data_IF_248133461029
#
_entry.id   IF_248133461029
#
_cell.length_a   1.000
_cell.length_b   1.000
_cell.length_c   1.000
_cell.angle_alpha   90.00
_cell.angle_beta   90.00
_cell.angle_gamma   90.00
#
_symmetry.space_group_name_H-M   'P 1'
#
loop_
_entity.id
_entity.type
_entity.pdbx_description
1 polymer ?
#
# COMPACT_ATOMS: atom_id res chain seq x y z
N UNK A 1 17.76 -8.02 -29.79
CA UNK A 1 16.56 -8.26 -30.23
C UNK A 1 16.37 -9.62 -30.13
N UNK A 2 17.19 -10.55 -30.61
CA UNK A 2 16.83 -12.25 -30.75
C UNK A 2 16.26 -12.44 -29.22
N UNK A 3 17.45 -12.24 -28.74
CA UNK A 3 17.08 -12.70 -27.20
C UNK A 3 16.13 -12.18 -26.54
N UNK A 4 15.35 -11.11 -26.59
CA UNK A 4 14.03 -10.30 -25.75
C UNK A 4 12.90 -10.90 -26.72
N UNK A 5 13.20 -11.24 -27.91
CA UNK A 5 11.81 -12.44 -28.56
C UNK A 5 11.97 -13.60 -27.70
N UNK A 6 13.15 -14.18 -27.76
CA UNK A 6 13.09 -15.66 -26.91
C UNK A 6 12.57 -15.51 -25.60
N UNK A 7 13.13 -14.79 -25.30
CA UNK A 7 12.75 -14.16 -23.04
C UNK A 7 11.66 -14.52 -23.65
N UNK A 8 10.70 -13.40 -24.24
CA UNK A 8 9.16 -13.42 -23.97
C UNK A 8 8.43 -14.67 -24.53
N UNK A 9 8.86 -15.05 -25.75
CA UNK A 9 8.21 -16.07 -26.28
C UNK A 9 8.14 -17.96 -24.79
N UNK A 10 9.00 -17.54 -24.81
CA UNK A 10 9.74 -18.56 -23.83
C UNK A 10 9.19 -18.94 -22.20
N UNK A 11 9.51 -17.43 -21.66
CA UNK A 11 9.23 -17.28 -20.54
C UNK A 11 8.03 -16.52 -19.99
N UNK A 12 7.25 -15.56 -21.40
CA UNK A 12 6.31 -15.25 -20.51
C UNK A 12 4.90 -15.35 -21.03
N UNK A 13 5.02 -15.63 -22.79
CA UNK A 13 3.96 -16.35 -23.23
C UNK A 13 4.03 -17.67 -22.78
N UNK A 14 4.94 -18.53 -23.30
CA UNK A 14 4.87 -19.85 -22.91
C UNK A 14 4.45 -20.17 -21.41
N UNK A 15 4.18 -19.10 -20.70
CA UNK A 15 3.84 -19.24 -18.84
C UNK A 15 2.58 -18.86 -18.96
N UNK A 16 2.07 -17.57 -19.84
CA UNK A 16 0.42 -17.38 -19.44
C UNK A 16 0.47 -16.03 -18.98
N UNK A 17 1.81 -15.73 -19.04
CA UNK A 17 2.24 -14.19 -17.96
C UNK A 17 1.77 -13.07 -18.73
N UNK A 18 1.76 -13.11 -20.36
CA UNK A 18 1.45 -12.08 -21.64
C UNK A 18 0.48 -10.96 -20.32
N UNK A 19 -0.44 -11.20 -20.51
CA UNK A 19 -1.35 -10.63 -20.04
C UNK A 19 -1.09 -9.93 -18.91
N UNK A 20 -0.57 -10.49 -17.96
CA UNK A 20 -0.27 -9.80 -16.74
C UNK A 20 1.09 -8.54 -16.95
N UNK A 21 1.85 -9.19 -17.80
CA UNK A 21 2.98 -8.06 -18.47
C UNK A 21 2.31 -6.98 -19.51
N UNK A 22 1.46 -7.44 -19.90
CA UNK A 22 1.09 -6.15 -20.75
C UNK A 22 -0.20 -4.88 -19.65
N UNK A 23 -0.99 -5.78 -18.60
CA UNK A 23 -1.48 -4.94 -17.48
C UNK A 23 -0.13 -4.08 -17.15
N UNK A 24 1.33 -4.18 -16.65
CA UNK A 24 2.08 -3.86 -16.09
C UNK A 24 2.78 -2.39 -17.11
N UNK A 25 2.58 -3.02 -18.06
CA UNK A 25 3.06 -1.85 -18.78
C UNK A 25 2.14 -0.79 -19.40
N UNK A 26 0.80 -1.35 -19.64
CA UNK A 26 -0.25 -0.30 -19.97
C UNK A 26 -0.22 0.75 -18.69
N UNK A 27 0.47 0.19 -17.19
CA UNK A 27 0.17 0.75 -16.20
C UNK A 27 0.86 1.88 -16.03
N UNK A 28 2.35 1.66 -16.17
CA UNK A 28 3.72 2.41 -16.20
C UNK A 28 3.50 3.75 -17.24
N UNK A 29 3.28 2.90 -18.25
CA UNK A 29 2.54 3.99 -19.30
C UNK A 29 1.76 5.26 -18.90
N UNK A 30 0.23 4.51 -18.50
CA UNK A 30 -0.93 5.70 -17.95
C UNK A 30 -0.21 6.53 -16.80
N UNK A 31 0.27 6.19 -16.10
CA UNK A 31 1.19 6.75 -14.62
C UNK A 31 2.29 7.96 -15.02
N UNK A 32 2.72 7.74 -16.33
CA UNK A 32 4.09 8.39 -16.76
C UNK A 32 3.23 9.61 -17.54
N UNK A 33 2.37 8.95 -18.56
CA UNK A 33 1.35 10.22 -19.65
C UNK A 33 0.62 10.90 -18.37
N UNK A 34 0.26 10.58 -17.45
CA UNK A 34 -1.09 11.56 -16.68
C UNK A 34 0.07 12.69 -15.94
N UNK A 35 1.26 11.85 -15.59
CA UNK A 35 2.52 12.41 -14.52
C UNK A 35 2.52 13.96 -15.81
N UNK A 36 3.37 13.26 -17.28
CA UNK A 36 3.49 14.43 -17.77
C UNK A 36 2.55 15.31 -18.18
N UNK A 37 1.29 15.42 -18.30
CA UNK A 37 -0.02 16.25 -18.50
C UNK A 37 -0.30 16.53 -17.94
N UNK A 38 -0.37 16.51 -16.33
CA UNK A 38 -0.17 17.52 -15.51
C UNK A 38 0.93 18.38 -15.03
N UNK A 39 2.52 17.91 -15.44
CA UNK A 39 3.73 18.71 -15.51
C UNK A 39 3.49 19.84 -17.00
N UNK A 40 2.98 19.25 -17.79
CA UNK A 40 2.83 20.04 -18.80
C UNK A 40 1.39 21.10 -18.85
N UNK A 41 0.77 21.27 -18.38
CA UNK A 41 -0.44 22.00 -17.26
C UNK A 41 0.12 22.70 -16.47
N UNK A 42 0.78 22.56 -15.64
CA UNK A 42 1.30 23.52 -14.67
C UNK A 42 2.22 24.24 -15.50
N UNK A 43 3.41 23.93 -16.17
CA UNK A 43 4.07 24.70 -17.24
C UNK A 43 3.24 25.31 -18.05
N UNK A 44 2.36 25.49 -17.96
CA UNK A 44 1.20 26.33 -19.11
C UNK A 44 1.86 26.30 -20.86
N UNK A 45 2.15 25.11 -20.68
CA UNK A 45 2.41 24.53 -22.43
C UNK A 45 1.10 25.03 -23.13
N UNK A 46 1.98 26.06 -24.20
CA UNK A 46 0.59 26.36 -24.73
C UNK A 46 0.48 25.39 -26.02
N UNK A 47 0.37 24.17 -26.42
CA UNK A 47 0.19 23.24 -26.95
C UNK A 47 -0.52 22.27 -27.10
N UNK A 48 -0.81 22.15 -25.36
CA UNK A 48 -0.85 21.37 -25.00
C UNK A 48 -2.29 21.63 -24.36
N UNK A 49 -3.75 20.79 -24.44
CA UNK A 49 -5.59 21.11 -24.53
C UNK A 49 -5.79 21.56 -23.18
N UNK A 50 -4.81 21.34 -21.67
CA UNK A 50 -4.88 22.14 -20.62
C UNK A 50 -5.76 21.10 -19.94
N UNK A 51 -6.72 21.82 -18.85
CA UNK A 51 -7.67 20.49 -18.12
C UNK A 51 -8.95 21.02 -19.18
N UNK A 52 -9.57 19.64 -18.83
CA UNK A 52 -10.93 19.39 -19.44
C UNK A 52 -12.08 19.30 -18.05
N UNK A 53 -12.68 20.17 -18.86
CA UNK A 53 -13.88 20.94 -18.03
C UNK A 53 -14.99 20.52 -18.34
N UNK A 54 -16.34 20.33 -18.61
CA UNK A 54 -17.57 20.14 -18.74
C UNK A 54 -18.73 21.47 -17.88
N UNK A 55 -18.50 22.34 -18.67
CA UNK A 55 -18.89 23.68 -17.93
C UNK A 55 -18.16 24.25 -16.58
N UNK A 56 -18.81 24.56 -15.69
CA UNK A 56 -17.97 24.59 -14.25
C UNK A 56 -17.14 23.39 -13.53
N UNK A 57 -17.61 22.15 -14.32
CA UNK A 57 -17.40 21.12 -13.82
C UNK A 57 -15.11 20.77 -14.22
N UNK A 58 -14.68 20.61 -13.39
CA UNK A 58 -13.64 19.95 -13.66
C UNK A 58 -13.70 18.50 -13.29
N UNK A 59 -13.55 17.65 -14.71
CA UNK A 59 -13.54 16.57 -14.88
C UNK A 59 -11.72 15.95 -14.24
N UNK A 60 -12.15 15.09 -13.31
CA UNK A 60 -10.31 14.47 -12.73
C UNK A 60 -10.44 13.51 -13.35
N UNK A 61 -8.71 13.35 -13.85
CA UNK A 61 -8.40 12.16 -15.26
C UNK A 61 -8.66 10.73 -14.52
N UNK A 62 -8.90 11.00 -13.30
CA UNK A 62 -9.44 9.72 -12.26
C UNK A 62 -11.17 9.06 -13.18
N UNK A 63 -11.57 10.32 -13.76
CA UNK A 63 -12.89 9.63 -14.29
C UNK A 63 -13.16 8.75 -15.77
N UNK A 64 -12.16 9.13 -16.21
CA UNK A 64 -11.82 8.05 -17.71
C UNK A 64 -10.99 7.09 -17.22
N UNK A 65 -10.26 7.04 -16.03
CA UNK A 65 -9.19 5.64 -15.55
C UNK A 65 -10.21 4.79 -15.01
N UNK A 66 -11.61 5.12 -14.44
CA UNK A 66 -12.73 4.23 -14.02
C UNK A 66 -13.75 3.83 -15.31
N UNK A 67 -13.82 4.80 -15.84
CA UNK A 67 -13.99 4.38 -17.32
C UNK A 67 -13.39 3.02 -18.20
N UNK A 68 -12.25 3.44 -18.22
CA UNK A 68 -11.30 2.33 -18.81
C UNK A 68 -11.15 1.18 -17.74
N UNK A 69 -11.47 1.08 -16.75
CA UNK A 69 -10.94 -0.04 -15.85
C UNK A 69 -12.57 -0.92 -15.81
N UNK A 70 -13.59 -0.20 -16.17
CA UNK A 70 -14.87 -0.95 -15.97
C UNK A 70 -14.54 -1.66 -17.68
N UNK A 71 -14.82 -0.98 -18.30
CA UNK A 71 -15.25 -1.66 -20.08
C UNK A 71 -14.27 -2.43 -19.95
N UNK A 72 -12.66 -2.29 -19.73
CA UNK A 72 -11.74 -3.50 -20.08
C UNK A 72 -11.73 -4.43 -19.37
N UNK A 73 -12.37 -4.63 -18.14
CA UNK A 73 -12.97 -5.33 -17.08
C UNK A 73 -14.06 -6.38 -17.23
N UNK A 74 -15.18 -5.44 -18.03
CA UNK A 74 -16.58 -6.07 -18.46
C UNK A 74 -15.66 -6.98 -19.69
N UNK A 75 -15.04 -6.48 -20.75
CA UNK A 75 -13.94 -6.80 -21.43
C UNK A 75 -13.52 -8.47 -21.10
N UNK A 76 -12.59 -8.45 -20.19
CA UNK A 76 -11.85 -9.18 -19.64
C UNK A 76 -12.69 -10.71 -19.41
N UNK A 77 -13.80 -10.39 -18.75
CA UNK A 77 -15.27 -10.92 -18.09
C UNK A 77 -15.77 -11.99 -19.51
N UNK A 78 -16.15 -10.60 -20.68
CA UNK A 78 -16.93 -11.38 -21.90
C UNK A 78 -15.90 -12.76 -22.84
N UNK A 79 -14.42 -11.85 -22.45
CA UNK A 79 -13.83 -12.43 -23.48
C UNK A 79 -13.10 -13.70 -22.61
N UNK A 80 -12.81 -13.93 -21.80
CA UNK A 80 -12.42 -15.11 -20.46
C UNK A 80 -11.85 -16.09 -21.18
N UNK A 81 -12.47 -16.54 -22.39
CA UNK A 81 -12.30 -17.84 -23.09
C UNK A 81 -11.32 -17.30 -24.77
N UNK A 82 -11.03 -16.51 -25.10
CA UNK A 82 -10.29 -15.62 -26.56
C UNK A 82 -9.00 -15.76 -26.33
N UNK A 83 -8.36 -15.53 -26.93
CA UNK A 83 -6.95 -15.93 -27.83
C UNK A 83 -5.81 -14.62 -26.41
N UNK A 84 -4.80 -15.33 -26.16
CA UNK A 84 -4.02 -14.54 -25.58
C UNK A 84 -4.23 -12.76 -25.82
N UNK A 85 -3.87 -12.35 -26.93
CA UNK A 85 -3.78 -11.12 -27.84
C UNK A 85 -4.78 -10.48 -27.02
N UNK A 86 -5.94 -10.47 -27.35
CA UNK A 86 -7.09 -10.28 -26.96
C UNK A 86 -7.11 -9.84 -25.03
N UNK A 87 -7.18 -10.63 -24.68
CA UNK A 87 -6.74 -10.16 -23.27
C UNK A 87 -5.68 -9.66 -22.86
N UNK A 88 -4.57 -10.07 -23.54
CA UNK A 88 -3.75 -9.16 -23.09
C UNK A 88 -3.78 -7.60 -23.93
N UNK A 89 -4.83 -7.15 -24.85
CA UNK A 89 -4.70 -5.78 -24.91
C UNK A 89 -5.56 -5.00 -23.89
N UNK A 90 -6.65 -6.06 -23.37
CA UNK A 90 -7.81 -5.63 -22.86
C UNK A 90 -6.84 -5.34 -20.91
N UNK A 91 -5.89 -6.37 -20.92
CA UNK A 91 -5.21 -6.09 -19.59
C UNK A 91 -4.15 -4.90 -19.57
N UNK A 92 -3.90 -4.56 -20.69
CA UNK A 92 -3.19 -3.22 -20.95
C UNK A 92 -4.19 -1.57 -21.04
N UNK A 93 -5.35 -2.12 -21.74
CA UNK A 93 -6.29 -0.77 -21.04
C UNK A 93 -6.68 -0.91 -19.84
N UNK A 94 -6.62 -2.23 -18.89
CA UNK A 94 -7.17 -2.27 -17.71
C UNK A 94 -5.94 -1.64 -16.42
N UNK A 95 -4.75 -1.88 -17.28
CA UNK A 95 -3.74 -1.20 -16.89
C UNK A 95 -3.72 0.18 -16.36
N UNK A 96 -3.64 0.78 -17.68
CA UNK A 96 -3.71 2.39 -18.63
C UNK A 96 -4.54 2.82 -17.16
N UNK A 97 -6.04 2.62 -17.24
CA UNK A 97 -7.45 2.73 -16.60
C UNK A 97 -6.43 3.14 -14.83
N UNK A 98 -5.98 1.62 -14.63
CA UNK A 98 -5.50 1.95 -13.27
C UNK A 98 -4.80 2.85 -12.59
N UNK A 99 -4.06 2.85 -13.34
CA UNK A 99 -3.05 4.03 -13.14
C UNK A 99 -3.63 5.41 -13.19
N UNK A 100 -4.39 5.53 -13.78
CA UNK A 100 -5.04 6.81 -13.81
C UNK A 100 -6.26 7.50 -12.55
N UNK A 101 -6.07 6.00 -11.92
CA UNK A 101 -7.42 5.99 -10.87
C UNK A 101 -6.18 6.44 -9.92
N UNK A 102 -5.38 5.45 -9.45
CA UNK A 102 -4.25 5.63 -8.37
C UNK A 102 -3.26 6.89 -8.52
N UNK A 103 -3.09 7.75 -9.34
CA UNK A 103 -2.25 8.88 -9.83
C UNK A 103 -3.66 9.68 -8.69
N UNK A 104 -4.56 9.76 -8.66
CA UNK A 104 -5.60 10.42 -7.56
C UNK A 104 -6.13 9.48 -5.92
N UNK A 105 -5.30 8.53 -6.32
CA UNK A 105 -5.48 7.45 -4.90
C UNK A 105 -6.30 8.38 -3.40
N UNK A 106 -5.29 9.94 -3.37
CA UNK A 106 -5.79 10.59 -2.28
C UNK A 106 -7.03 11.20 -2.03
N UNK A 107 -7.87 11.43 -3.57
CA UNK A 107 -8.72 11.78 -3.54
C UNK A 107 -10.03 11.22 -3.33
N UNK A 108 -9.63 9.78 -3.77
CA UNK A 108 -10.67 8.56 -3.51
C UNK A 108 -10.89 8.26 -1.93
N UNK A 109 -9.54 8.25 -1.56
CA UNK A 109 -9.62 7.70 0.05
C UNK A 109 -10.15 8.56 1.01
N UNK A 110 -9.45 10.13 0.70
CA UNK A 110 -10.05 11.18 1.68
C UNK A 110 -11.02 11.88 1.92
N UNK A 111 -11.60 11.76 0.23
CA UNK A 111 -13.00 12.42 0.03
C UNK A 111 -13.39 13.42 0.64
N UNK A 112 -12.40 14.59 0.60
CA UNK A 112 -12.77 15.72 0.53
C UNK A 112 -11.63 16.86 -0.03
N UNK A 113 -11.93 17.69 -0.72
CA UNK A 113 -11.63 18.16 -2.03
C UNK A 113 -10.88 19.41 -1.91
N UNK A 114 -10.58 19.74 -0.57
CA UNK A 114 -9.41 20.49 0.20
C UNK A 114 -8.15 19.36 0.78
N UNK A 115 -7.33 19.60 0.76
CA UNK A 115 -6.03 20.01 1.52
C UNK A 115 -4.74 19.32 1.17
N UNK A 116 -4.21 20.73 0.80
CA UNK A 116 -2.59 20.19 0.90
C UNK A 116 -1.75 20.06 0.06
N UNK A 117 -0.42 20.75 -0.25
CA UNK A 117 0.95 20.69 -1.20
C UNK A 117 1.02 19.12 -1.59
N UNK A 118 1.20 18.23 0.06
CA UNK A 118 2.31 17.03 0.59
C UNK A 118 1.57 15.92 -0.23
N UNK A 119 0.48 15.75 -0.79
CA UNK A 119 -0.26 14.34 -1.50
C UNK A 119 0.28 14.14 -2.54
N UNK A 120 0.67 14.57 -3.49
CA UNK A 120 1.83 13.26 -4.39
C UNK A 120 2.44 12.60 -3.98
N UNK A 121 2.63 12.40 -2.73
CA UNK A 121 3.80 11.51 -2.15
C UNK A 121 3.04 10.22 -2.23
N UNK A 122 0.93 10.32 -1.57
CA UNK A 122 0.56 9.40 -1.02
C UNK A 122 -0.23 8.60 -2.73
N UNK A 123 0.10 8.86 -3.48
CA UNK A 123 -0.42 8.53 -4.88
C UNK A 123 0.83 7.67 -5.24
N UNK A 124 2.01 8.27 -5.03
CA UNK A 124 3.12 7.84 -5.49
C UNK A 124 3.27 6.16 -5.10
N UNK A 125 3.16 6.29 -3.34
CA UNK A 125 3.28 5.30 -2.48
C UNK A 125 2.37 3.88 -2.93
N UNK A 126 0.81 4.27 -3.23
CA UNK A 126 -0.03 3.55 -3.86
C UNK A 126 0.17 2.86 -5.37
N UNK A 127 1.12 3.66 -6.24
CA UNK A 127 1.49 3.07 -7.68
C UNK A 127 2.82 2.35 -7.04
N UNK A 128 3.46 2.44 -6.58
CA UNK A 128 4.78 1.96 -6.26
C UNK A 128 4.53 0.39 -5.64
N UNK A 129 3.22 0.15 -4.84
CA UNK A 129 2.92 -1.33 -4.51
C UNK A 129 2.43 -1.78 -5.28
N UNK A 130 1.55 -1.44 -6.06
CA UNK A 130 0.63 -1.63 -7.33
C UNK A 130 1.96 -2.13 -8.38
N UNK A 131 2.79 -1.19 -8.84
CA UNK A 131 4.56 -1.98 -9.78
C UNK A 131 4.86 -3.45 -8.98
N UNK A 132 4.88 -3.48 -7.53
CA UNK A 132 5.79 -4.49 -6.97
C UNK A 132 5.38 -5.37 -6.63
N UNK A 133 3.74 -5.33 -6.74
CA UNK A 133 2.92 -6.64 -6.40
C UNK A 133 2.63 -6.99 -7.83
N UNK A 134 2.34 -6.56 -9.10
CA UNK A 134 2.66 -7.05 -10.07
C UNK A 134 3.42 -7.41 -10.57
N UNK A 135 4.64 -7.07 -10.49
CA UNK A 135 6.11 -7.40 -10.69
C UNK A 135 6.51 -9.02 -10.02
N UNK A 136 6.35 -8.57 -9.10
CA UNK A 136 6.24 -10.24 -7.93
C UNK A 136 5.38 -11.47 -8.68
N UNK A 137 4.50 -11.07 -8.88
CA UNK A 137 3.28 -11.94 -9.68
C UNK A 137 3.89 -12.41 -11.24
N UNK A 138 4.43 -11.27 -11.72
CA UNK A 138 5.04 -11.85 -13.31
C UNK A 138 6.44 -12.50 -13.10
N UNK A 139 7.19 -12.56 -11.79
CA UNK A 139 8.41 -13.70 -11.61
C UNK A 139 7.79 -14.83 -11.36
N UNK A 140 6.59 -14.69 -10.97
CA UNK A 140 6.28 -16.22 -10.77
C UNK A 140 5.56 -16.09 -9.22
N UNK A 141 6.26 -15.48 -8.26
CA UNK A 141 5.50 -15.49 -7.06
C UNK A 141 3.81 -15.22 -6.41
N UNK A 142 3.60 -16.39 -5.82
CA UNK A 142 2.08 -16.17 -5.65
C UNK A 142 2.07 -15.94 -4.08
N UNK A 143 1.09 -14.98 -3.77
CA UNK A 143 1.35 -14.99 -1.97
C UNK A 143 0.16 -15.83 -1.68
N UNK A 144 -0.65 -16.94 -2.20
CA UNK A 144 -1.44 -17.90 -1.68
C UNK A 144 -0.80 -18.95 -2.56
N UNK A 145 0.20 -19.73 -3.49
CA UNK A 145 0.88 -20.41 -3.77
C UNK A 145 0.92 -21.67 -2.57
N UNK A 146 0.70 -21.51 -1.41
CA UNK A 146 0.75 -22.32 -0.53
C UNK A 146 -0.86 -22.84 -0.45
N UNK A 147 -2.00 -22.17 -0.78
CA UNK A 147 -3.66 -21.98 -0.25
C UNK A 147 -4.19 -22.84 -1.64
N UNK A 148 -3.26 -23.29 -2.56
CA UNK A 148 -3.47 -23.43 -3.84
C UNK A 148 -4.54 -24.61 -3.82
N UNK A 149 -5.94 -24.76 -3.62
CA UNK A 149 -6.60 -25.52 -3.12
C UNK A 149 -6.87 -26.89 -4.46
N UNK A 150 -6.43 -26.35 -5.39
CA UNK A 150 -5.76 -27.21 -6.51
C UNK A 150 -5.21 -28.68 -6.08
N UNK A 151 -4.26 -28.19 -5.63
CA UNK A 151 -3.03 -30.19 -4.50
C UNK A 151 -4.23 -30.28 -3.35
N UNK A 152 -4.73 -29.45 -2.93
CA UNK A 152 -5.34 -29.97 -1.29
C UNK A 152 -6.68 -30.81 -2.29
N UNK A 153 -7.23 -30.72 -3.36
CA UNK A 153 -8.36 -31.34 -3.95
C UNK A 153 -7.93 -32.37 -4.44
N UNK A 154 -7.01 -32.47 -5.30
CA UNK A 154 -6.61 -33.64 -5.62
C UNK A 154 -5.38 -34.88 -4.99
N UNK A 155 -4.51 -34.46 -4.11
CA UNK A 155 -4.07 -35.06 -3.57
C UNK A 155 -4.88 -36.02 -2.49
N UNK A 156 -4.94 -37.29 -3.00
CA UNK A 156 -5.47 -38.53 -2.55
C UNK A 156 -5.22 -39.30 -0.49
N UNK A 157 -4.10 -38.52 -0.57
CA UNK A 157 -3.35 -38.94 0.55
C UNK A 157 -3.80 -37.85 1.90
N UNK A 158 -4.66 -38.24 3.46
CA UNK A 158 -5.21 -37.56 4.16
C UNK A 158 -4.44 -36.60 4.86
N UNK A 159 -2.87 -36.88 4.78
CA UNK A 159 -1.79 -36.62 5.57
C UNK A 159 -1.51 -35.42 5.16
N UNK A 160 -1.45 -35.53 3.77
CA UNK A 160 -0.95 -34.46 2.90
C UNK A 160 -1.92 -33.06 3.15
N UNK A 161 -3.41 -33.04 3.22
CA UNK A 161 -4.40 -32.45 3.18
C UNK A 161 -4.58 -31.96 4.86
N UNK A 162 -4.08 -32.32 5.56
CA UNK A 162 -3.86 -31.84 6.84
C UNK A 162 -2.60 -31.34 6.99
N UNK A 163 -1.40 -31.48 6.71
CA UNK A 163 0.08 -30.91 6.85
C UNK A 163 -0.36 -29.46 6.08
N UNK A 164 -1.12 -29.70 4.91
CA UNK A 164 -0.69 -28.22 3.97
C UNK A 164 -1.72 -27.27 4.64
N UNK A 165 -2.82 -27.64 4.52
CA UNK A 165 -3.85 -27.05 5.65
C UNK A 165 -3.60 -26.31 7.23
N UNK A 166 -2.84 -27.01 8.10
CA UNK A 166 -1.70 -26.44 8.69
C UNK A 166 -1.22 -25.50 8.73
N UNK A 167 0.07 -26.14 7.51
CA UNK A 167 0.96 -25.03 7.20
C UNK A 167 0.12 -23.50 6.72
N UNK A 168 -0.68 -23.81 6.18
CA UNK A 168 -1.51 -23.12 5.33
C UNK A 168 -1.71 -21.71 6.86
N UNK A 169 -2.42 -22.34 7.61
CA UNK A 169 -2.94 -22.13 8.46
C UNK A 169 -1.78 -20.78 9.41
N UNK A 170 -0.91 -22.15 9.85
CA UNK A 170 0.25 -21.32 10.64
C UNK A 170 0.72 -19.65 10.03
N UNK A 171 0.88 -20.34 8.37
CA UNK A 171 1.11 -18.94 7.74
C UNK A 171 0.07 -17.40 7.36
N UNK A 172 -0.84 -17.48 7.43
CA UNK A 172 -1.91 -16.64 7.66
C UNK A 172 -2.36 -15.86 9.19
N UNK A 173 -1.75 -16.99 10.10
CA UNK A 173 -1.59 -16.62 11.42
C UNK A 173 -0.84 -15.53 11.55
N UNK A 174 0.46 -16.20 10.99
CA UNK A 174 2.21 -15.14 10.67
C UNK A 174 2.01 -14.24 10.13
N UNK A 175 1.14 -13.64 9.03
CA UNK A 175 1.13 -12.66 8.80
C UNK A 175 -0.14 -11.47 9.11
N UNK A 176 -0.79 -12.46 9.94
CA UNK A 176 -1.90 -11.67 11.03
C UNK A 176 -0.98 -10.74 11.68
N UNK A 177 -0.40 -11.49 13.00
CA UNK A 177 0.68 -10.83 13.76
C UNK A 177 1.40 -10.15 13.54
N UNK A 178 1.86 -9.98 12.18
CA UNK A 178 3.08 -9.32 11.25
C UNK A 178 1.93 -7.80 11.36
N UNK A 179 0.86 -8.51 10.59
CA UNK A 179 -0.08 -6.98 10.70
C UNK A 179 -0.19 -6.21 11.64
N UNK A 180 -0.83 -7.19 12.85
CA UNK A 180 -1.35 -6.55 14.00
C UNK A 180 -0.10 -5.82 14.73
N UNK A 181 1.25 -5.91 14.70
CA UNK A 181 2.21 -5.45 14.73
C UNK A 181 2.49 -4.04 14.34
N UNK A 182 1.24 -3.97 13.27
CA UNK A 182 1.91 -2.53 12.21
C UNK A 182 3.22 -2.63 10.94
N UNK A 183 3.29 -3.99 10.59
CA UNK A 183 4.38 -4.00 9.98
C UNK A 183 3.85 -4.12 8.84
N UNK A 184 2.72 -3.66 8.04
CA UNK A 184 1.82 -4.15 6.76
C UNK A 184 2.79 -4.59 5.13
N UNK A 185 3.82 -3.89 5.31
CA UNK A 185 4.86 -3.88 4.32
C UNK A 185 5.65 -5.99 4.25
N UNK A 186 5.83 -5.58 5.44
CA UNK A 186 6.33 -7.06 6.02
C UNK A 186 5.64 -8.11 5.88
N UNK A 187 4.29 -7.86 6.74
CA UNK A 187 3.34 -8.64 5.79
C UNK A 187 2.71 -8.93 4.46
N UNK A 188 2.87 -8.05 3.44
CA UNK A 188 2.52 -8.27 2.41
C UNK A 188 3.42 -9.33 1.74
N UNK A 189 5.17 -8.32 1.54
CA UNK A 189 6.45 -8.84 1.00
C UNK A 189 6.67 -10.07 1.56
N UNK A 190 6.06 -10.31 2.58
CA UNK A 190 6.13 -11.83 3.33
C UNK A 190 5.29 -13.17 3.28
N UNK A 191 4.00 -12.89 2.61
CA UNK A 191 3.25 -13.57 2.30
C UNK A 191 3.81 -14.09 0.27
N UNK A 192 4.67 -13.58 -0.22
CA UNK A 192 5.58 -13.52 -0.89
C UNK A 192 6.84 -14.61 -0.52
N UNK A 193 7.32 -14.49 0.68
CA UNK A 193 8.24 -14.72 1.41
C UNK A 193 8.33 -15.10 2.23
N UNK A 194 8.19 -16.15 3.10
CA UNK A 194 8.02 -16.37 4.58
C UNK A 194 8.83 -16.35 5.40
N UNK A 195 10.07 -16.48 5.09
CA UNK A 195 11.09 -16.36 6.18
C UNK A 195 10.35 -14.44 6.51
N UNK A 196 10.38 -13.66 5.60
CA UNK A 196 10.04 -12.52 6.14
C UNK A 196 8.85 -12.35 7.65
N UNK A 197 8.07 -12.99 7.28
CA UNK A 197 6.68 -13.30 8.34
C UNK A 197 7.32 -13.45 9.42
N UNK A 198 8.44 -15.04 9.53
CA UNK A 198 9.05 -15.45 10.61
C UNK A 198 9.71 -14.47 11.46
N UNK A 199 10.42 -13.36 10.67
CA UNK A 199 11.35 -12.11 11.26
C UNK A 199 10.87 -11.02 11.80
N UNK A 200 9.16 -10.96 10.65
CA UNK A 200 8.51 -9.94 11.09
C UNK A 200 7.80 -10.26 11.94
N UNK A 201 7.39 -11.31 12.69
CA UNK A 201 6.65 -11.91 14.26
C UNK A 201 6.91 -11.82 15.05
N UNK A 202 8.88 -11.81 14.83
CA UNK A 202 9.93 -12.36 16.15
C UNK A 202 10.23 -10.90 16.49
N UNK A 203 10.24 -9.74 15.74
CA UNK A 203 10.61 -8.88 15.72
C UNK A 203 10.02 -7.55 16.39
N UNK A 204 10.13 -6.84 17.52
CA UNK A 204 9.21 -5.81 18.08
C UNK A 204 8.23 -5.20 17.01
N UNK A 205 7.21 -4.90 18.07
CA UNK A 205 6.41 -3.98 17.31
C UNK A 205 6.56 -3.10 16.75
N UNK A 206 5.46 -2.27 15.81
CA UNK A 206 5.52 -0.40 15.95
C UNK A 206 4.98 0.04 17.14
N UNK A 207 5.38 1.21 17.64
CA UNK A 207 4.99 1.77 19.20
C UNK A 207 3.74 2.13 18.85
N UNK A 208 3.46 2.65 17.54
CA UNK A 208 1.48 2.99 17.41
C UNK A 208 0.74 1.91 16.76
N UNK A 209 1.23 0.54 17.19
CA UNK A 209 0.43 -0.61 16.02
C UNK A 209 -0.27 -1.26 17.89
N UNK A 210 -1.60 -1.89 17.44
CA UNK A 210 -2.59 -2.30 18.27
C UNK A 210 -1.84 -3.13 19.27
N UNK A 211 -0.87 -3.86 18.20
CA UNK A 211 0.11 -4.84 19.26
C UNK A 211 0.59 -4.19 20.42
N UNK A 212 0.98 -3.04 20.30
CA UNK A 212 2.13 -2.39 20.95
C UNK A 212 0.84 -1.72 22.66
N UNK A 213 -0.27 -1.60 22.04
CA UNK A 213 -1.01 -1.32 23.02
C UNK A 213 -1.72 -2.26 24.13
N UNK A 214 -1.27 -3.32 23.49
CA UNK A 214 -1.96 -4.04 24.67
C UNK A 214 -0.65 -4.61 25.01
N UNK A 215 0.27 -4.64 24.41
CA UNK A 215 1.57 -5.77 25.17
C UNK A 215 2.50 -5.04 25.87
N UNK A 216 2.52 -3.75 25.18
CA UNK A 216 3.86 -2.63 26.20
C UNK A 216 3.05 -1.78 27.26
N UNK A 217 1.40 -1.81 27.01
CA UNK A 217 0.97 -0.73 27.92
C UNK A 217 1.47 -0.51 29.06
N UNK A 218 1.83 -1.53 30.31
CA UNK A 218 2.84 -2.05 31.28
C UNK A 218 3.96 -1.90 31.11
N UNK A 219 5.14 -1.82 30.02
CA UNK A 219 6.09 -2.15 30.11
C UNK A 219 7.08 -0.96 29.45
N UNK A 220 7.20 0.72 30.06
CA UNK A 220 7.71 1.45 29.41
C UNK A 220 8.88 1.27 28.97
N UNK A 221 10.11 0.66 29.81
CA UNK A 221 11.34 0.08 28.86
C UNK A 221 11.34 -0.52 27.60
N UNK A 222 10.22 -1.04 27.60
CA UNK A 222 9.73 -2.30 25.92
C UNK A 222 9.65 -1.16 25.14
N UNK A 223 8.90 -0.13 25.39
CA UNK A 223 8.14 0.93 24.60
C UNK A 223 9.05 2.35 23.86
N UNK A 224 10.06 2.79 24.71
CA UNK A 224 11.17 2.84 24.88
C UNK A 224 12.05 2.72 23.79
N UNK A 225 12.28 1.46 23.97
CA UNK A 225 13.02 0.46 23.18
C UNK A 225 12.67 0.46 21.52
N UNK A 226 11.24 0.04 21.73
CA UNK A 226 10.63 0.14 20.26
C UNK A 226 10.32 1.68 19.52
N UNK A 227 10.84 2.89 20.12
CA UNK A 227 10.73 4.16 19.66
C UNK A 227 11.86 4.16 19.11
N UNK A 228 13.08 4.09 19.99
CA UNK A 228 14.35 4.44 19.66
C UNK A 228 15.10 3.67 18.44
N UNK A 229 14.89 2.58 18.17
CA UNK A 229 14.54 1.61 17.16
C UNK A 229 13.68 2.18 16.05
N UNK A 230 12.63 2.50 15.95
CA UNK A 230 11.98 2.68 14.56
C UNK A 230 12.60 4.43 14.40
N UNK A 231 12.94 4.91 15.24
CA UNK A 231 13.48 6.18 14.67
C UNK A 231 15.09 6.03 13.75
N UNK A 232 15.53 4.90 14.36
CA UNK A 232 16.56 4.38 13.82
C UNK A 232 16.70 4.10 12.80
N UNK A 233 16.09 3.08 12.28
CA UNK A 233 15.74 2.43 11.08
C UNK A 233 14.92 2.95 9.82
N UNK A 234 14.01 3.71 10.43
CA UNK A 234 12.95 4.10 9.31
C UNK A 234 13.46 5.89 9.15
N UNK A 235 14.19 6.17 9.61
CA UNK A 235 14.81 7.67 9.57
C UNK A 235 15.60 7.77 7.82
N UNK A 236 16.22 6.84 7.19
CA UNK A 236 17.13 6.62 6.62
C UNK A 236 15.97 6.09 5.00
N UNK A 237 14.56 5.29 5.19
CA UNK A 237 13.48 4.60 4.22
C UNK A 237 12.81 6.13 4.22
N UNK A 238 12.50 7.19 5.16
CA UNK A 238 11.90 7.98 5.00
C UNK A 238 12.69 8.85 3.92
N UNK A 239 13.60 9.06 4.28
CA UNK A 239 14.84 10.34 3.00
C UNK A 239 14.77 9.97 2.15
N UNK A 240 15.05 7.96 1.63
CA UNK A 240 15.29 8.10 0.58
C UNK A 240 13.84 8.10 -0.01
N UNK A 241 12.71 7.50 0.27
CA UNK A 241 11.61 7.70 0.15
C UNK A 241 10.76 9.25 -0.38
N UNK A 242 11.14 10.32 0.32
CA UNK A 242 10.67 11.85 0.20
C UNK A 242 11.70 12.12 -1.44
N UNK A 243 12.88 11.86 -1.32
CA UNK A 243 13.59 12.38 -2.30
C UNK A 243 13.25 11.70 -3.64
N UNK A 244 12.56 10.24 -3.68
CA UNK A 244 12.59 9.70 -4.86
C UNK A 244 11.32 10.84 -5.12
N UNK A 245 9.99 10.69 -4.36
CA UNK A 245 8.76 11.78 -4.78
C UNK A 245 9.52 13.43 -4.98
N UNK A 246 10.63 13.67 -4.42
CA UNK A 246 10.72 14.89 -4.89
C UNK A 246 11.15 15.33 -6.61
N UNK A 247 11.91 13.92 -6.49
CA UNK A 247 12.58 14.06 -8.30
C UNK A 247 11.26 13.40 -9.12
N UNK A 248 10.34 12.55 -8.44
CA UNK A 248 9.12 12.73 -9.13
C UNK A 248 8.12 13.83 -9.56
N UNK A 249 7.95 14.70 -8.66
CA UNK A 249 7.45 15.56 -8.01
C UNK A 249 8.05 17.51 -8.90
N UNK A 250 9.34 17.51 -8.81
CA UNK A 250 10.11 18.24 -10.14
C UNK A 250 10.74 19.67 -9.10
N UNK A 251 10.58 19.09 -7.95
CA UNK A 251 11.42 20.41 -6.98
C UNK A 251 12.35 20.44 -6.92
N UNK A 252 13.08 21.49 -7.27
CA UNK A 252 14.30 22.33 -7.58
C UNK A 252 14.77 22.13 -5.40
N UNK A 253 14.11 22.04 -4.93
CA UNK A 253 15.22 22.11 -3.38
C UNK A 253 15.05 21.27 -2.82
N UNK A 254 15.33 19.75 -3.05
CA UNK A 254 15.03 18.48 -2.74
C UNK A 254 15.77 18.55 -1.70
N UNK A 255 17.30 18.40 -1.21
CA UNK A 255 17.92 17.60 -0.09
C UNK A 255 18.28 18.90 0.72
N UNK A 256 17.28 20.00 1.23
CA UNK A 256 17.37 20.46 2.33
C UNK A 256 15.93 20.46 2.80
N UNK A 257 14.41 20.47 2.02
CA UNK A 257 13.68 20.04 2.24
C UNK A 257 13.11 18.70 2.76
N UNK A 258 13.92 17.60 1.85
CA UNK A 258 14.18 16.49 2.19
C UNK A 258 14.43 16.02 4.13
N UNK A 259 15.09 17.08 4.58
CA UNK A 259 16.05 16.46 6.10
C UNK A 259 15.07 16.53 6.59
N UNK A 260 14.39 17.80 7.00
CA UNK A 260 13.11 18.53 7.51
C UNK A 260 12.38 17.85 7.87
N UNK A 261 11.36 17.73 6.20
CA UNK A 261 10.36 16.75 6.15
C UNK A 261 10.81 15.39 6.36
N UNK A 262 11.42 14.50 6.41
CA UNK A 262 11.67 13.16 7.14
C UNK A 262 11.18 13.38 8.54
N UNK A 263 11.75 14.42 9.45
CA UNK A 263 12.08 14.22 10.92
C UNK A 263 11.10 14.63 11.14
N UNK A 264 9.57 15.55 10.59
CA UNK A 264 8.69 16.01 10.80
C UNK A 264 7.50 14.72 10.35
N UNK A 265 7.47 14.45 9.75
CA UNK A 265 6.87 12.57 9.50
C UNK A 265 7.31 12.10 10.56
N UNK A 266 8.81 11.46 10.93
CA UNK A 266 9.13 10.55 11.96
C UNK A 266 8.45 11.21 13.03
N UNK A 267 8.36 12.45 13.67
CA UNK A 267 8.19 12.94 14.56
C UNK A 267 6.36 12.93 14.79
N UNK A 268 5.80 12.82 13.40
CA UNK A 268 3.76 12.03 13.75
C UNK A 268 3.90 10.89 14.12
N UNK A 269 4.48 10.23 13.22
CA UNK A 269 4.44 8.51 12.96
C UNK A 269 5.32 7.85 14.17
N UNK A 270 6.09 8.16 14.86
CA UNK A 270 6.77 7.60 15.83
C UNK A 270 6.34 8.61 17.00
N UNK A 271 4.89 7.86 17.51
CA UNK A 271 4.41 8.10 18.55
C UNK A 271 3.53 6.65 18.74
N UNK A 272 4.05 6.69 20.81
CA UNK A 272 3.69 5.90 21.34
C UNK A 272 2.10 5.89 21.02
N UNK A 273 1.40 4.35 21.12
CA UNK A 273 0.02 3.98 21.03
C UNK A 273 -1.03 4.77 22.12
N UNK A 274 -2.25 5.06 22.08
CA UNK A 274 -2.72 6.06 23.57
C UNK A 274 -3.43 4.84 24.07
N UNK A 275 -3.05 4.64 25.18
CA UNK A 275 -3.86 4.25 26.29
C UNK A 275 -4.74 3.24 26.31
N UNK A 276 -5.20 1.99 26.63
CA UNK A 276 -6.56 1.81 26.42
C UNK A 276 -7.77 1.70 26.96
N UNK A 277 -8.58 2.21 26.70
CA UNK A 277 -9.59 3.29 27.21
C UNK A 277 -9.81 2.29 28.52
N UNK A 278 -9.81 3.30 29.86
CA UNK A 278 -10.33 2.37 31.24
C UNK A 278 -11.74 1.88 30.96
N UNK A 279 -11.99 0.89 31.70
CA UNK A 279 -12.93 -0.13 31.39
C UNK A 279 -13.74 1.08 33.02
N UNK A 280 -15.20 1.09 32.02
CA UNK A 280 -15.92 1.96 32.91
C UNK A 280 -16.06 1.63 33.73
N UNK A 281 -15.52 1.27 35.11
CA UNK A 281 -16.08 0.70 36.75
C UNK A 281 -15.11 1.37 37.40
N UNK A 282 -13.86 1.67 37.33
CA UNK A 282 -13.29 2.50 38.73
C UNK A 282 -13.52 3.76 39.02
N UNK A 283 -14.40 3.85 40.02
CA UNK A 283 -15.07 5.24 41.09
C UNK A 283 -13.57 5.74 40.84
N UNK A 284 -13.42 6.71 40.69
CA UNK A 284 -12.79 8.19 41.31
C UNK A 284 -12.53 7.99 42.91
N UNK A 285 -11.82 7.88 43.52
CA UNK A 285 -11.94 7.87 44.67
C UNK A 285 -12.25 9.30 45.31
N UNK A 286 -13.72 9.12 46.40
CA UNK A 286 -14.17 10.64 46.25
C UNK A 286 -13.18 11.17 47.08
N UNK A 287 -12.84 12.41 47.22
CA UNK A 287 -12.45 13.53 47.64
C UNK A 287 -13.49 13.59 49.03
N UNK A 288 -13.07 13.38 50.07
CA UNK A 288 -13.93 14.09 51.48
C UNK A 288 -14.27 15.37 51.59
N UNK A 289 -15.42 16.06 51.33
CA UNK A 289 -16.23 16.91 51.19
C UNK A 289 -15.37 17.69 52.64
N UNK A 290 -15.01 19.12 52.24
CA UNK A 290 -15.27 20.05 53.14
C UNK A 290 -16.38 20.66 53.46
N UNK A 291 -16.77 19.99 54.67
CA UNK A 291 -17.89 21.12 55.60
C UNK A 291 -17.74 22.29 56.03
N UNK A 292 -18.82 22.95 54.85
CA UNK A 292 -18.72 24.48 55.35
C UNK A 292 -19.79 24.31 57.06
N UNK A 293 -19.08 24.96 58.10
CA UNK A 293 -19.88 25.25 59.02
C UNK A 293 -19.38 26.89 59.39
N UNK A 294 -20.21 27.63 59.40
CA UNK A 294 -20.11 28.71 59.79
C UNK A 294 -21.77 29.34 59.19
N UNK A 295 -22.74 29.73 60.07
CA UNK A 295 -23.90 30.75 59.62
C UNK A 295 -23.23 31.50 61.21
N UNK A 296 -23.83 33.20 61.06
CA UNK A 296 -23.94 33.26 62.10
C UNK A 296 -24.89 34.05 62.37
N UNK A 297 -24.65 34.60 63.79
CA UNK A 297 -26.58 35.39 64.61
C UNK A 297 -27.58 34.48 64.89
#
# INVERSE_FOLDING_TARGET
>A
MADMRRWLDETVVAHGRLPLLCFLLGFIVGFLLIRLSVRLIRKRVRWWPGNLRAGDVHIHHMVFGVVLVLLSGIGLVTVYNSGVGTVSALASVFGLGAALVLDEFALIYYLRDVYWEEQGRTSVDAVFVALAVTGLLLLGFHPLWLLDVGNIRHDHSPTGRTFLSLFAVVNLMLAAIVIAKGKIWTGLFGMFFIPLLVVGALRLSRPGAPWARWRYAGRPRLMQRAIRRERRYRRPVIRAKIFVQDLIAGKPDAVAHMRVAAEEELARRVVPAPAPPHPIGQSLPRIPGHGRRTGGD
#
